data_IF_421474955256
#
_entry.id   IF_421474955256
#
_cell.length_a   1.000
_cell.length_b   1.000
_cell.length_c   1.000
_cell.angle_alpha   90.00
_cell.angle_beta   90.00
_cell.angle_gamma   90.00
#
_symmetry.space_group_name_H-M   'P 1'
#
loop_
_entity.id
_entity.type
_entity.pdbx_description
1 polymer ?
#
# COMPACT_ATOMS: atom_id res chain seq x y z
N UNK A 1 9.96 -3.81 -12.26
CA UNK A 1 9.37 -3.26 -11.28
C UNK A 1 9.18 -3.80 -9.52
N UNK A 2 10.58 -3.19 -8.53
CA UNK A 2 10.71 -2.93 -7.99
C UNK A 2 9.05 -3.53 -6.75
N UNK A 3 9.17 -4.61 -6.15
CA UNK A 3 7.66 -4.95 -5.04
C UNK A 3 8.18 -4.22 -3.98
N UNK A 4 7.19 -2.76 -4.11
CA UNK A 4 7.14 -2.35 -2.59
C UNK A 4 6.41 -3.20 -1.85
N UNK A 5 7.59 -4.13 -0.87
CA UNK A 5 7.93 -4.77 0.36
C UNK A 5 7.89 -3.43 1.49
N UNK A 6 7.31 -2.91 2.40
CA UNK A 6 7.00 -2.47 3.41
C UNK A 6 8.17 -2.15 4.17
N UNK A 7 8.78 -3.12 3.99
CA UNK A 7 10.35 -2.92 4.43
C UNK A 7 11.23 -1.72 4.24
N UNK A 8 10.55 -0.96 3.10
CA UNK A 8 11.42 -0.22 2.77
C UNK A 8 10.77 1.51 2.57
N UNK A 9 9.52 1.01 3.08
CA UNK A 9 8.72 2.93 3.84
C UNK A 9 9.28 3.19 5.01
N UNK A 10 9.52 4.56 5.18
CA UNK A 10 9.43 5.06 6.29
C UNK A 10 8.40 4.34 7.50
N UNK A 11 8.62 3.61 8.24
CA UNK A 11 7.64 3.51 9.21
C UNK A 11 7.92 4.49 10.48
N UNK A 12 6.82 5.27 10.92
CA UNK A 12 6.47 5.65 12.20
C UNK A 12 5.35 4.80 13.47
N UNK A 13 6.17 4.67 14.75
CA UNK A 13 5.38 4.73 15.54
C UNK A 13 5.68 4.85 16.97
N UNK A 14 4.17 5.36 17.28
CA UNK A 14 4.29 6.31 18.15
C UNK A 14 2.62 6.43 18.89
N UNK A 15 2.35 7.21 19.92
CA UNK A 15 1.34 7.58 20.86
C UNK A 15 0.50 8.47 19.50
N UNK A 16 0.45 9.02 18.88
CA UNK A 16 0.74 9.74 17.73
C UNK A 16 0.32 9.50 16.39
N UNK A 17 0.57 8.30 16.09
CA UNK A 17 0.32 7.76 14.69
C UNK A 17 -0.90 7.51 14.42
N UNK A 18 -1.93 8.12 12.82
CA UNK A 18 -2.73 7.98 12.48
C UNK A 18 -2.91 7.67 10.82
N UNK A 19 -3.33 6.46 10.51
CA UNK A 19 -3.62 6.20 8.96
C UNK A 19 -4.81 6.98 8.62
N UNK A 20 -4.03 7.45 7.57
CA UNK A 20 -5.36 8.58 6.35
C UNK A 20 -6.05 8.05 6.29
N UNK A 21 -6.45 6.64 5.48
CA UNK A 21 -7.22 5.87 4.52
C UNK A 21 -8.37 5.62 5.63
N UNK A 22 -8.56 5.24 7.02
CA UNK A 22 -8.88 4.11 7.95
C UNK A 22 -8.87 4.66 9.28
N UNK A 23 -8.34 6.31 9.72
CA UNK A 23 -8.44 6.39 11.22
C UNK A 23 -7.67 5.99 12.30
N UNK A 24 -7.35 4.86 11.63
CA UNK A 24 -7.11 3.90 12.83
C UNK A 24 -5.72 4.55 13.84
N UNK A 25 -6.06 5.12 14.89
CA UNK A 25 -4.89 5.50 15.62
C UNK A 25 -4.38 4.45 16.45
N UNK A 26 -2.28 5.29 17.29
CA UNK A 26 -1.52 4.26 18.13
C UNK A 26 -1.11 3.04 17.34
N UNK A 27 -1.64 2.94 15.88
CA UNK A 27 -0.68 1.75 15.30
C UNK A 27 0.38 2.19 14.42
N UNK A 28 1.48 1.18 14.07
CA UNK A 28 2.54 1.15 13.10
C UNK A 28 1.55 1.91 11.65
N UNK A 29 2.08 3.17 11.16
CA UNK A 29 2.00 3.71 9.81
C UNK A 29 3.48 3.60 9.14
N UNK A 30 3.16 4.06 7.75
CA UNK A 30 4.02 4.05 7.04
C UNK A 30 3.92 4.79 6.37
N UNK A 31 4.80 5.54 5.74
CA UNK A 31 4.74 6.80 5.17
C UNK A 31 4.60 6.59 3.19
N UNK A 32 3.88 7.25 2.41
CA UNK A 32 4.10 7.24 0.87
C UNK A 32 5.31 7.36 0.11
N UNK A 33 6.00 7.02 -0.33
CA UNK A 33 7.41 7.39 -0.74
C UNK A 33 6.47 8.20 -2.07
N UNK A 34 5.49 8.30 -2.76
CA UNK A 34 5.65 8.98 -3.99
C UNK A 34 4.31 10.49 -3.40
N UNK A 35 4.22 10.55 -2.10
CA UNK A 35 3.82 11.43 -1.35
C UNK A 35 4.14 11.95 0.01
N UNK A 36 5.10 13.02 0.32
CA UNK A 36 5.33 13.22 1.73
C UNK A 36 4.45 13.99 2.45
N UNK A 37 4.73 12.56 4.07
CA UNK A 37 3.27 13.59 4.67
C UNK A 37 1.82 12.30 4.95
N UNK A 38 2.06 11.90 3.86
CA UNK A 38 0.99 10.79 4.05
C UNK A 38 1.26 9.26 4.39
N UNK A 39 0.53 8.86 5.50
CA UNK A 39 0.69 7.86 6.77
C UNK A 39 0.03 7.00 6.44
N UNK A 40 -0.17 5.59 5.94
CA UNK A 40 -1.15 4.61 5.92
C UNK A 40 -0.56 3.16 6.76
N UNK A 41 -1.52 2.67 7.65
CA UNK A 41 -1.50 1.22 8.44
C UNK A 41 -0.95 0.37 7.58
N UNK A 42 -0.29 -0.70 7.83
CA UNK A 42 0.19 -2.14 7.39
C UNK A 42 -0.94 -2.41 6.37
N UNK A 43 -2.24 -2.28 7.17
CA UNK A 43 -3.66 -3.06 6.29
C UNK A 43 -3.87 -2.26 5.35
N UNK A 44 -3.89 -0.91 5.50
CA UNK A 44 -4.13 -0.20 4.23
C UNK A 44 -3.03 -0.16 2.95
N UNK A 45 -1.85 -0.60 3.35
CA UNK A 45 -0.61 -0.77 2.15
C UNK A 45 -0.98 -1.57 1.95
N UNK A 46 -1.01 -2.96 2.44
CA UNK A 46 -1.68 -4.02 2.03
C UNK A 46 -2.50 -4.61 0.99
N UNK A 47 -3.48 -3.58 0.97
CA UNK A 47 -4.47 -3.01 0.30
C UNK A 47 -4.22 -2.97 -1.08
N UNK A 48 -3.24 -1.96 -1.33
CA UNK A 48 -3.02 -1.17 -2.11
C UNK A 48 -1.78 -1.93 -3.22
N UNK A 49 -1.00 -2.70 -2.41
CA UNK A 49 -0.10 -3.81 -2.86
C UNK A 49 -0.84 -5.17 -3.60
N UNK A 50 -1.85 -5.33 -2.58
CA UNK A 50 -2.96 -6.62 -3.37
C UNK A 50 -3.58 -6.11 -4.99
N UNK A 51 -3.89 -4.89 -4.53
CA UNK A 51 -4.66 -4.78 -6.22
C UNK A 51 -3.34 -4.06 -7.08
N UNK A 52 -2.51 -3.44 -6.85
CA UNK A 52 -1.25 -3.40 -7.85
C UNK A 52 -0.83 -4.77 -8.65
N UNK A 53 -0.86 -6.08 -7.37
CA UNK A 53 -0.93 -7.45 -7.92
C UNK A 53 -1.91 -7.73 -8.81
N UNK A 54 -2.83 -7.44 -8.67
CA UNK A 54 -3.90 -7.94 -9.11
C UNK A 54 -3.90 -7.48 -10.56
N UNK A 55 -3.97 -6.08 -10.71
CA UNK A 55 -3.58 -5.06 -12.24
C UNK A 55 -2.69 -6.02 -12.58
N UNK A 56 -1.78 -6.70 -12.15
CA UNK A 56 -0.31 -7.29 -13.57
C UNK A 56 -0.97 -8.37 -13.54
N UNK A 57 -1.55 -9.16 -13.03
CA UNK A 57 -1.89 -10.17 -13.30
C UNK A 57 -3.52 -10.83 -14.03
N UNK A 58 -3.76 -9.44 -14.52
CA UNK A 58 -5.11 -9.52 -15.23
C UNK A 58 -4.87 -9.31 -16.46
N UNK A 59 -3.69 -9.19 -17.28
CA UNK A 59 -3.02 -8.96 -18.34
C UNK A 59 -3.24 -10.36 -19.19
N UNK A 60 -3.56 -11.71 -18.64
CA UNK A 60 -3.52 -12.76 -19.77
C UNK A 60 -4.81 -13.29 -19.99
N UNK A 61 -5.81 -12.38 -20.63
CA UNK A 61 -6.81 -13.06 -21.50
C UNK A 61 -6.06 -12.36 -22.97
N UNK A 62 -5.91 -13.18 -23.09
CA UNK A 62 -6.03 -13.34 -25.31
C UNK A 62 -7.25 -13.33 -25.51
N UNK A 63 -8.56 -12.43 -25.73
CA UNK A 63 -9.86 -12.33 -26.11
C UNK A 63 -9.23 -13.35 -27.39
N UNK A 64 -9.94 -14.56 -27.80
CA UNK A 64 -9.89 -15.54 -28.91
C UNK A 64 -10.73 -14.45 -30.25
N UNK A 65 -10.30 -13.72 -31.07
CA UNK A 65 -10.60 -13.42 -32.13
C UNK A 65 -11.24 -14.33 -33.14
N UNK A 66 -12.79 -14.37 -33.26
CA UNK A 66 -13.43 -15.50 -34.22
C UNK A 66 -12.94 -14.72 -35.95
#
# INVERSE_FOLDING_TARGET
>A
MENLKLKNLKKLEGKDTECYKCGVQDVPVYEDPNIEGLFFCEKCWQERIKTEEVEKWGFEEEIPYE
#
